data_IF_053599321522
#
_entry.id   IF_053599321522
#
_cell.length_a   1.000
_cell.length_b   1.000
_cell.length_c   1.000
_cell.angle_alpha   90.00
_cell.angle_beta   90.00
_cell.angle_gamma   90.00
#
_symmetry.space_group_name_H-M   'P 1'
#
loop_
_entity.id
_entity.type
_entity.pdbx_description
1 polymer ?
#
# COMPACT_ATOMS: atom_id res chain seq x y z
N UNK A 1 -18.92 -2.68 13.30
CA UNK A 1 -17.83 -2.26 12.99
C UNK A 1 -16.69 -3.19 13.80
N UNK A 2 -16.04 -4.23 13.00
CA UNK A 2 -15.12 -5.28 13.44
C UNK A 2 -14.34 -5.16 15.14
N UNK A 3 -14.53 -4.09 15.41
CA UNK A 3 -13.39 -4.08 16.95
C UNK A 3 -11.75 -3.40 16.43
N UNK A 4 -11.60 -3.23 15.36
CA UNK A 4 -10.28 -3.56 14.81
C UNK A 4 -10.03 -1.54 14.96
N UNK A 5 -8.90 -1.08 15.46
CA UNK A 5 -8.11 0.10 15.83
C UNK A 5 -7.43 0.17 14.68
N UNK A 6 -7.13 1.43 14.01
CA UNK A 6 -6.92 1.74 12.71
C UNK A 6 -6.58 3.13 12.21
N UNK A 7 -5.19 3.20 11.93
CA UNK A 7 -4.54 3.97 11.72
C UNK A 7 -4.51 4.11 9.97
N UNK A 8 -5.64 4.41 9.15
CA UNK A 8 -5.88 5.22 7.74
C UNK A 8 -4.62 5.80 7.00
N UNK A 9 -3.46 5.52 6.43
CA UNK A 9 -2.92 6.45 5.63
C UNK A 9 -3.73 6.60 3.75
N UNK A 10 -3.87 7.64 3.33
CA UNK A 10 -4.21 7.27 2.26
C UNK A 10 -3.14 7.57 0.79
N UNK A 11 -3.07 6.52 0.13
CA UNK A 11 -1.97 6.25 -1.24
C UNK A 11 -2.66 7.62 -2.05
N UNK A 12 -4.04 7.77 -2.20
CA UNK A 12 -4.50 8.94 -2.98
C UNK A 12 -5.75 9.28 -2.58
N UNK A 13 -6.37 10.38 -2.75
CA UNK A 13 -7.32 11.48 -2.45
C UNK A 13 -7.83 11.74 -3.72
N UNK A 14 -8.98 10.90 -4.09
CA UNK A 14 -10.03 10.95 -5.24
C UNK A 14 -11.12 11.74 -5.16
N UNK A 15 -11.72 12.64 -6.22
CA UNK A 15 -13.51 13.15 -5.95
C UNK A 15 -14.14 11.80 -5.86
N UNK A 16 -13.62 10.92 -7.18
CA UNK A 16 -14.91 9.55 -6.99
C UNK A 16 -13.73 8.34 -7.74
N UNK A 17 -14.61 7.00 -7.59
CA UNK A 17 -13.60 5.98 -8.63
C UNK A 17 -13.41 5.88 -9.55
N UNK A 18 -12.26 5.51 -10.18
CA UNK A 18 -11.49 5.63 -11.46
C UNK A 18 -12.29 5.70 -12.70
N UNK A 19 -13.40 4.39 -12.40
CA UNK A 19 -14.20 3.88 -12.93
C UNK A 19 -15.42 4.74 -14.05
N UNK A 20 -15.29 6.02 -13.54
CA UNK A 20 -16.27 7.27 -13.56
C UNK A 20 -15.39 8.07 -14.98
N UNK A 21 -16.65 8.72 -15.89
CA UNK A 21 -15.70 9.21 -16.66
C UNK A 21 -14.48 10.08 -16.74
N UNK A 22 -14.57 11.14 -15.56
CA UNK A 22 -13.63 11.85 -14.93
C UNK A 22 -13.68 11.31 -13.32
N UNK A 23 -12.14 11.93 -12.74
CA UNK A 23 -12.15 12.12 -11.81
C UNK A 23 -10.95 13.54 -11.38
N UNK A 24 -10.68 13.82 -10.68
CA UNK A 24 -9.42 14.82 -9.79
C UNK A 24 -9.33 14.05 -8.91
N UNK A 25 -7.97 14.76 -8.17
CA UNK A 25 -7.55 14.21 -7.09
C UNK A 25 -5.80 14.59 -6.51
N UNK A 26 -5.80 13.83 -5.78
CA UNK A 26 -3.95 13.67 -5.56
C UNK A 26 -4.01 12.15 -5.44
N UNK A 27 -2.52 12.30 -5.81
CA UNK A 27 -1.67 10.93 -5.59
C UNK A 27 -0.35 11.27 -4.45
N UNK A 28 -0.47 10.46 -4.18
CA UNK A 28 0.68 10.96 -2.71
C UNK A 28 2.09 9.92 -2.80
N UNK A 29 3.06 10.47 -2.60
CA UNK A 29 4.53 9.85 -3.13
C UNK A 29 5.34 9.47 -1.73
N UNK A 30 6.38 9.24 -1.58
CA UNK A 30 7.32 8.43 -0.58
C UNK A 30 7.20 9.49 0.42
N UNK A 31 7.16 10.95 0.40
CA UNK A 31 7.87 11.59 1.22
C UNK A 31 6.53 12.10 1.66
N UNK A 32 5.74 11.93 1.22
CA UNK A 32 4.12 12.17 2.25
C UNK A 32 3.95 11.20 2.71
N UNK A 33 3.98 9.99 2.67
CA UNK A 33 4.41 8.55 3.54
C UNK A 33 4.87 8.49 4.73
N UNK A 34 6.47 9.23 4.20
CA UNK A 34 7.53 9.69 5.32
C UNK A 34 7.19 10.50 6.13
N UNK A 35 6.22 11.50 5.92
CA UNK A 35 5.88 12.20 6.72
C UNK A 35 4.62 12.29 7.96
N UNK A 36 4.06 11.00 6.84
CA UNK A 36 2.81 10.84 8.37
C UNK A 36 3.28 9.52 9.15
N UNK A 37 3.88 8.55 8.27
CA UNK A 37 4.19 7.71 9.02
C UNK A 37 5.37 8.25 10.20
N UNK A 38 6.33 9.02 10.24
CA UNK A 38 7.30 10.04 11.17
C UNK A 38 6.14 10.62 12.18
N UNK A 39 5.15 10.73 11.63
CA UNK A 39 4.10 11.31 12.82
C UNK A 39 3.97 10.50 13.81
N UNK A 40 3.28 9.59 13.42
CA UNK A 40 2.44 8.47 13.94
C UNK A 40 3.73 7.68 14.84
N UNK A 41 5.28 7.69 14.37
CA UNK A 41 6.39 7.19 14.98
C UNK A 41 6.53 8.76 16.69
N UNK A 42 6.44 9.68 16.08
CA UNK A 42 7.29 10.45 17.44
C UNK A 42 5.89 10.50 18.08
N UNK A 43 4.04 10.22 17.86
CA UNK A 43 3.44 10.13 18.72
C UNK A 43 3.12 8.98 19.82
N UNK A 44 4.16 7.87 19.30
CA UNK A 44 4.03 6.39 20.22
C UNK A 44 3.52 5.93 19.30
N UNK A 45 2.22 5.87 18.26
CA UNK A 45 1.44 5.58 17.90
C UNK A 45 1.54 4.33 16.54
N UNK A 46 3.03 3.81 16.46
CA UNK A 46 3.24 3.05 15.13
C UNK A 46 3.82 1.80 15.38
N UNK A 47 2.96 0.93 16.34
CA UNK A 47 2.57 -0.32 16.88
C UNK A 47 1.88 -0.89 16.36
N UNK A 48 1.71 -2.21 15.12
CA UNK A 48 0.87 -2.76 14.17
C UNK A 48 1.08 -3.89 14.72
N UNK A 49 -0.13 -4.56 14.61
CA UNK A 49 0.01 -6.02 14.31
C UNK A 49 -0.51 -6.69 13.13
N UNK A 50 -0.81 -5.55 12.33
CA UNK A 50 -1.20 -6.09 11.05
C UNK A 50 -0.95 -4.64 10.09
N UNK A 51 -0.49 -4.97 8.96
CA UNK A 51 -0.54 -4.02 7.66
C UNK A 51 -1.29 -4.73 6.67
N UNK A 52 -2.06 -3.63 5.98
CA UNK A 52 -2.73 -3.91 4.50
C UNK A 52 -2.74 -3.43 3.62
N UNK A 53 -2.19 -3.04 2.49
CA UNK A 53 -2.15 -2.35 1.26
C UNK A 53 -3.09 -2.96 0.69
N UNK A 54 -3.74 -2.00 -0.21
CA UNK A 54 -4.57 -1.78 -1.35
C UNK A 54 -3.68 -1.02 -2.88
N UNK A 55 -5.02 -0.57 -3.41
CA UNK A 55 -4.44 0.40 -4.56
C UNK A 55 -3.50 1.79 -4.27
N UNK A 56 -2.55 1.50 -4.85
CA UNK A 56 -1.11 2.62 -4.69
C UNK A 56 -1.09 2.98 -6.11
N UNK A 57 -1.09 4.44 -6.35
CA UNK A 57 -0.87 5.33 -7.81
C UNK A 57 0.59 5.76 -7.80
N UNK A 58 1.58 5.76 -7.14
CA UNK A 58 2.95 5.89 -7.24
C UNK A 58 3.94 4.69 -6.80
N UNK A 59 5.03 4.79 -7.91
CA UNK A 59 5.98 3.85 -7.64
C UNK A 59 6.92 4.17 -6.37
N UNK A 60 7.40 5.20 -5.91
CA UNK A 60 7.92 5.65 -4.92
C UNK A 60 7.35 5.57 -3.44
N UNK A 61 5.61 5.84 -3.78
CA UNK A 61 5.09 5.45 -2.39
C UNK A 61 5.06 4.21 -2.21
N UNK A 62 5.04 2.97 -2.58
CA UNK A 62 4.96 1.40 -3.04
C UNK A 62 6.56 1.00 -2.43
N UNK A 63 7.65 1.63 -3.25
CA UNK A 63 9.12 1.39 -2.51
C UNK A 63 8.77 1.77 -1.08
N UNK A 64 8.54 3.30 -0.92
CA UNK A 64 8.59 3.31 0.65
C UNK A 64 7.67 2.78 1.49
N UNK A 65 6.47 1.98 1.27
CA UNK A 65 5.90 1.10 2.14
C UNK A 65 6.33 -0.24 2.36
N UNK A 66 7.51 -0.42 0.95
CA UNK A 66 8.30 -1.54 1.14
C UNK A 66 9.18 -1.40 2.43
N UNK A 67 10.12 -0.30 2.41
CA UNK A 67 10.88 0.16 3.21
C UNK A 67 10.18 -0.38 4.94
N UNK A 68 9.07 0.68 4.81
CA UNK A 68 8.18 0.80 6.23
C UNK A 68 8.01 -0.76 6.85
N UNK A 69 7.49 -1.08 5.84
CA UNK A 69 7.11 -3.25 6.65
C UNK A 69 8.13 -3.27 6.82
N UNK A 70 9.71 -3.57 6.51
CA UNK A 70 10.58 -4.09 6.81
C UNK A 70 11.00 -3.47 7.98
N UNK A 71 11.21 -1.71 8.66
CA UNK A 71 11.30 -1.32 9.67
C UNK A 71 10.24 -1.95 10.96
N UNK A 72 8.92 -1.71 10.46
CA UNK A 72 7.96 -2.60 11.13
C UNK A 72 8.53 -3.67 11.97
N UNK A 73 8.62 -4.89 10.95
CA UNK A 73 8.48 -6.58 11.35
C UNK A 73 9.73 -6.61 11.91
N UNK A 74 11.25 -5.89 11.83
CA UNK A 74 12.21 -5.65 12.63
C UNK A 74 12.13 -5.48 14.19
N UNK A 75 11.08 -4.50 14.33
CA UNK A 75 10.31 -4.26 15.81
C UNK A 75 9.63 -4.93 16.20
N UNK A 76 8.60 -5.31 15.38
CA UNK A 76 7.76 -6.71 15.49
C UNK A 76 8.04 -7.93 14.42
N UNK A 77 8.59 -8.98 15.09
CA UNK A 77 8.69 -10.35 13.80
C UNK A 77 7.39 -10.95 14.18
N UNK A 78 5.79 -10.54 14.77
CA UNK A 78 4.84 -11.27 14.55
C UNK A 78 3.80 -10.54 13.67
N UNK A 79 4.52 -9.23 13.15
CA UNK A 79 3.98 -8.46 12.58
C UNK A 79 3.14 -9.10 11.02
N UNK A 80 1.79 -9.12 10.37
CA UNK A 80 1.38 -10.14 9.35
C UNK A 80 1.10 -8.60 8.44
N UNK A 81 1.75 -8.51 7.68
CA UNK A 81 1.84 -7.81 5.99
C UNK A 81 0.32 -8.55 5.34
N UNK A 82 -0.31 -7.83 5.09
CA UNK A 82 -1.49 -8.54 3.62
C UNK A 82 -1.41 -7.36 2.41
N UNK A 83 -1.15 -7.67 1.33
CA UNK A 83 -0.89 -7.28 0.15
C UNK A 83 -2.15 -7.30 -0.43
N UNK A 84 -3.04 -6.50 -0.77
CA UNK A 84 -3.71 -6.47 -2.15
C UNK A 84 -2.83 -6.13 -3.08
N UNK A 85 -2.56 -6.38 -4.33
CA UNK A 85 -1.53 -5.99 -5.52
C UNK A 85 -2.51 -5.37 -6.36
N UNK A 86 -3.66 -4.44 -5.89
CA UNK A 86 -4.56 -3.74 -6.88
C UNK A 86 -4.13 -3.37 -8.14
N UNK A 87 -3.93 -3.60 -8.97
CA UNK A 87 -3.22 -3.25 -10.23
C UNK A 87 -4.06 -3.20 -11.75
N UNK A 88 -4.81 -3.90 -11.88
CA UNK A 88 -5.96 -4.08 -12.87
C UNK A 88 -6.79 -5.07 -12.88
N UNK A 89 -7.86 -5.53 -13.49
CA UNK A 89 -8.62 -6.63 -14.14
C UNK A 89 -9.03 -6.64 -15.23
N UNK A 90 -9.58 -7.78 -16.21
CA UNK A 90 -10.11 -7.61 -17.16
C UNK A 90 -9.01 -7.73 -18.70
N UNK A 91 -7.62 -7.94 -18.03
CA UNK A 91 -6.52 -7.73 -18.86
C UNK A 91 -6.00 -6.38 -19.15
N UNK A 92 -6.49 -5.86 -18.63
CA UNK A 92 -5.80 -4.24 -18.83
C UNK A 92 -5.58 -3.51 -17.36
N UNK A 93 -4.25 -3.05 -17.12
CA UNK A 93 -3.66 -2.41 -15.88
C UNK A 93 -4.18 -0.68 -15.80
N UNK A 94 -4.66 -0.16 -14.42
CA UNK A 94 -5.47 0.96 -14.21
C UNK A 94 -4.21 1.35 -13.08
N UNK A 95 -2.76 0.93 -13.47
CA UNK A 95 -1.89 1.64 -12.67
C UNK A 95 -0.48 1.95 -13.32
N UNK A 96 0.51 2.47 -12.94
CA UNK A 96 1.43 2.87 -13.78
C UNK A 96 2.21 1.58 -14.03
N UNK A 97 2.62 1.03 -15.25
CA UNK A 97 3.78 -0.03 -15.37
C UNK A 97 4.95 -0.68 -14.44
N UNK A 98 5.30 0.77 -14.11
CA UNK A 98 6.49 1.09 -13.48
C UNK A 98 6.33 -0.04 -11.69
N UNK A 99 5.10 0.11 -11.31
CA UNK A 99 4.61 -0.22 -10.11
C UNK A 99 4.92 -2.25 -10.21
N UNK A 100 5.05 -2.94 -10.99
CA UNK A 100 5.16 -4.00 -11.56
C UNK A 100 6.66 -4.94 -10.70
N UNK A 101 7.67 -4.16 -11.53
CA UNK A 101 8.82 -4.48 -10.95
C UNK A 101 9.05 -3.96 -9.54
N UNK A 102 8.61 -3.29 -8.55
CA UNK A 102 8.49 -3.36 -7.45
C UNK A 102 7.63 -4.12 -6.53
N UNK A 103 6.35 -4.31 -6.58
CA UNK A 103 5.48 -5.50 -6.27
C UNK A 103 6.47 -7.00 -6.07
N UNK A 104 7.15 -7.23 -7.50
CA UNK A 104 8.11 -8.42 -7.68
C UNK A 104 9.13 -8.68 -7.35
N UNK A 105 10.06 -7.34 -6.85
CA UNK A 105 11.00 -7.48 -6.62
C UNK A 105 10.81 -6.95 -4.94
N UNK A 106 10.24 -6.33 -4.73
CA UNK A 106 10.29 -5.69 -2.98
C UNK A 106 9.07 -6.05 -2.49
N UNK A 107 8.02 -6.32 -2.34
CA UNK A 107 6.65 -6.32 -2.29
C UNK A 107 6.62 -7.60 -1.80
N UNK A 108 6.05 -8.45 -2.79
CA UNK A 108 6.17 -10.12 -2.62
C UNK A 108 6.73 -10.75 -1.60
N UNK A 109 7.86 -10.70 -1.69
CA UNK A 109 9.42 -11.07 -0.45
C UNK A 109 9.12 -10.60 0.55
N UNK A 110 8.15 -9.92 1.10
CA UNK A 110 7.51 -8.81 2.59
C UNK A 110 6.36 -9.52 2.93
N UNK A 111 5.59 -9.47 2.15
CA UNK A 111 4.24 -10.18 2.48
C UNK A 111 4.09 -11.14 3.02
N UNK A 112 3.05 -11.69 3.94
CA UNK A 112 2.98 -12.66 4.27
C UNK A 112 1.72 -13.11 3.20
N UNK A 113 1.02 -12.64 3.47
CA UNK A 113 -0.59 -12.71 2.81
C UNK A 113 -0.67 -12.24 1.44
N UNK A 114 -0.71 -12.48 0.27
CA UNK A 114 -1.19 -11.57 -1.07
C UNK A 114 -2.50 -12.24 -1.69
N UNK A 115 -3.40 -11.14 -1.68
CA UNK A 115 -4.76 -11.43 -2.25
C UNK A 115 -5.03 -10.98 -3.64
N UNK A 116 -4.29 -11.42 -4.74
CA UNK A 116 -4.56 -10.67 -6.55
C UNK A 116 -5.98 -11.62 -6.29
N UNK A 117 -5.98 -10.96 -7.67
CA UNK A 117 -7.24 -11.62 -8.89
C UNK A 117 -6.48 -12.27 -9.72
N UNK A 118 -7.58 -12.66 -10.61
CA UNK A 118 -6.67 -13.68 -11.36
C UNK A 118 -5.72 -13.06 -12.53
N UNK A 119 -6.04 -11.75 -12.72
CA UNK A 119 -4.98 -11.13 -13.73
C UNK A 119 -4.33 -11.15 -12.93
N UNK A 120 -4.04 -9.76 -12.00
CA UNK A 120 -2.88 -9.83 -11.26
C UNK A 120 -1.90 -11.10 -10.80
N UNK A 121 -2.19 -12.09 -11.02
CA UNK A 121 -1.55 -13.63 -10.44
C UNK A 121 -0.83 -13.97 -12.08
N UNK A 122 -1.52 -13.65 -13.50
CA UNK A 122 -0.84 -14.35 -14.35
C UNK A 122 0.20 -13.47 -14.84
#
# INVERSE_FOLDING_TARGET
VLGFDVSSINSVQFSNHTGYKCFKGQVLNSDDLACLYGGLKENGISSFSHILTGYIGSQSFLEKVAEIVVDLKKKNPSLVYVCDPVMGDNGEMYVPAELLPVYIDKILLIADIVTPNQFEVE
#
